data_IF_376826010437
#
_entry.id   IF_376826010437
#
_cell.length_a   1.000
_cell.length_b   1.000
_cell.length_c   1.000
_cell.angle_alpha   90.00
_cell.angle_beta   90.00
_cell.angle_gamma   90.00
#
_symmetry.space_group_name_H-M   'P 1'
#
loop_
_entity.id
_entity.type
_entity.pdbx_description
1 polymer ?
#
# COMPACT_ATOMS: atom_id res chain seq x y z
N UNK A 1 -12.32 -21.55 -15.76
CA UNK A 1 -12.04 -20.58 -16.20
C UNK A 1 -12.67 -19.87 -15.77
N UNK A 2 -11.79 -18.63 -15.02
CA UNK A 2 -12.72 -17.20 -14.10
C UNK A 2 -12.80 -16.58 -15.10
N UNK A 3 -14.91 -16.30 -15.60
CA UNK A 3 -15.35 -15.72 -16.90
C UNK A 3 -16.11 -14.98 -15.50
N UNK A 4 -16.10 -13.82 -16.17
CA UNK A 4 -17.14 -12.89 -15.86
C UNK A 4 -17.98 -12.11 -14.94
N UNK A 5 -16.49 -10.90 -15.02
CA UNK A 5 -17.74 -9.78 -13.99
C UNK A 5 -16.85 -8.69 -15.39
N UNK A 6 -15.72 -8.22 -15.28
CA UNK A 6 -15.10 -7.64 -16.42
C UNK A 6 -14.60 -8.75 -17.88
N UNK A 7 -14.47 -8.32 -19.26
CA UNK A 7 -14.32 -8.21 -20.14
C UNK A 7 -12.75 -8.44 -20.15
N UNK A 8 -12.14 -8.92 -19.05
CA UNK A 8 -10.41 -8.54 -19.08
C UNK A 8 -9.95 -10.20 -18.33
N UNK A 9 -10.22 -10.95 -19.42
CA UNK A 9 -9.83 -12.40 -18.80
C UNK A 9 -8.20 -12.88 -17.94
N UNK A 10 -8.07 -12.14 -16.97
CA UNK A 10 -7.04 -12.33 -16.28
C UNK A 10 -6.98 -13.80 -15.98
N UNK A 11 -6.05 -14.58 -16.32
CA UNK A 11 -5.32 -14.94 -15.83
C UNK A 11 -5.16 -15.22 -13.94
N UNK A 12 -4.86 -16.31 -13.40
CA UNK A 12 -4.68 -16.94 -11.78
C UNK A 12 -3.44 -16.17 -12.04
N UNK A 13 -2.81 -16.65 -13.10
CA UNK A 13 -1.10 -16.03 -12.69
C UNK A 13 -0.94 -14.36 -13.35
N UNK A 14 -2.33 -13.41 -14.07
CA UNK A 14 -1.84 -12.57 -13.84
C UNK A 14 -2.24 -11.98 -12.41
N UNK A 15 -3.14 -12.00 -11.78
CA UNK A 15 -3.66 -11.78 -11.07
C UNK A 15 -2.49 -12.10 -9.57
N UNK A 16 -2.05 -12.87 -9.81
CA UNK A 16 -0.84 -13.72 -8.52
C UNK A 16 0.35 -12.36 -8.96
N UNK A 17 0.52 -12.05 -10.26
CA UNK A 17 1.95 -11.62 -10.46
C UNK A 17 1.41 -9.91 -10.14
N UNK A 18 0.32 -9.41 -10.35
CA UNK A 18 -0.22 -7.91 -9.90
C UNK A 18 -0.05 -7.81 -8.39
N UNK A 19 -0.75 -8.75 -8.05
CA UNK A 19 -0.54 -9.03 -6.17
C UNK A 19 0.44 -8.81 -5.66
N UNK A 20 1.53 -9.95 -6.21
CA UNK A 20 2.76 -9.91 -5.47
C UNK A 20 4.07 -8.09 -6.00
N UNK A 21 3.30 -7.56 -6.98
CA UNK A 21 3.74 -6.18 -7.63
C UNK A 21 3.02 -5.78 -6.26
N UNK A 22 1.98 -5.76 -6.22
CA UNK A 22 1.35 -4.39 -5.36
C UNK A 22 2.12 -4.95 -3.96
N UNK A 23 2.20 -6.09 -3.28
CA UNK A 23 3.40 -6.25 -1.82
C UNK A 23 3.97 -5.64 -1.65
N UNK A 24 4.97 -6.02 -2.81
CA UNK A 24 6.79 -4.58 -3.22
C UNK A 24 6.30 -3.56 -3.08
N UNK A 25 5.84 -2.71 -3.40
CA UNK A 25 5.26 -1.29 -3.50
C UNK A 25 4.72 -0.83 -2.17
N UNK A 26 3.74 -2.00 -1.01
CA UNK A 26 3.39 -1.64 -0.22
C UNK A 26 4.30 -1.57 1.01
N UNK A 27 5.01 -2.81 0.90
CA UNK A 27 6.69 -2.75 1.43
C UNK A 27 7.38 -1.73 1.27
N UNK A 28 7.67 -0.80 0.50
CA UNK A 28 8.34 0.39 0.22
C UNK A 28 7.73 1.17 0.46
N UNK A 29 6.39 1.54 0.55
CA UNK A 29 5.33 2.54 1.39
C UNK A 29 5.43 2.28 2.64
N UNK A 30 5.24 1.40 3.25
CA UNK A 30 5.14 1.14 4.82
C UNK A 30 6.81 1.65 5.53
N UNK A 31 8.08 0.97 4.65
CA UNK A 31 9.48 1.50 4.89
C UNK A 31 9.18 2.97 5.10
N UNK A 32 8.91 3.31 3.72
CA UNK A 32 8.66 5.55 3.98
C UNK A 32 8.23 5.75 5.11
N UNK A 33 6.80 5.35 5.01
CA UNK A 33 6.03 5.57 6.34
C UNK A 33 6.36 5.42 7.25
N UNK A 34 7.35 5.15 7.61
CA UNK A 34 7.84 4.13 8.86
C UNK A 34 9.20 4.54 9.25
N UNK A 35 9.78 4.67 8.54
CA UNK A 35 11.61 5.10 8.75
C UNK A 35 11.36 6.69 8.56
N UNK A 36 11.60 7.61 7.65
CA UNK A 36 11.29 8.96 6.81
C UNK A 36 10.56 9.83 7.90
N UNK A 37 9.60 9.48 7.74
CA UNK A 37 8.58 10.64 8.23
C UNK A 37 8.73 10.17 9.65
N UNK A 38 8.72 9.75 10.76
CA UNK A 38 8.93 10.49 12.32
C UNK A 38 7.46 10.97 12.70
N UNK A 39 6.43 10.64 11.64
CA UNK A 39 4.78 11.67 11.87
C UNK A 39 4.03 10.21 11.68
N UNK A 40 4.19 9.96 12.79
CA UNK A 40 3.33 9.11 13.80
C UNK A 40 1.55 9.74 13.45
N UNK A 41 0.67 8.86 12.79
CA UNK A 41 -0.59 9.39 12.73
C UNK A 41 -1.15 9.36 13.82
N UNK A 42 -1.61 10.48 14.92
CA UNK A 42 -2.73 10.53 15.48
C UNK A 42 -4.04 10.37 15.39
N UNK A 43 -4.70 9.24 15.77
CA UNK A 43 -5.97 8.39 15.56
C UNK A 43 -6.96 9.48 16.49
N UNK A 44 -6.02 10.30 17.47
CA UNK A 44 -6.92 11.09 18.06
C UNK A 44 -7.38 12.62 17.67
N UNK A 45 -6.28 13.14 17.14
CA UNK A 45 -6.80 14.48 16.28
C UNK A 45 -7.16 14.28 15.05
N UNK A 46 -6.89 13.28 14.44
CA UNK A 46 -7.02 13.60 12.80
C UNK A 46 -6.40 14.01 11.66
N UNK A 47 -4.67 14.02 13.22
CA UNK A 47 -3.78 14.92 12.16
C UNK A 47 -2.79 14.16 11.64
N UNK A 48 -1.46 14.53 11.09
CA UNK A 48 0.06 13.86 11.05
C UNK A 48 0.24 14.59 11.79
N UNK A 49 0.96 14.04 13.04
CA UNK A 49 1.88 14.69 14.36
C UNK A 49 3.22 15.09 14.12
N UNK A 50 3.95 15.80 13.33
CA UNK A 50 5.14 16.21 13.24
C UNK A 50 5.78 16.86 14.40
N UNK A 51 6.60 15.97 14.84
CA UNK A 51 7.26 16.14 16.16
C UNK A 51 8.22 17.26 15.77
N UNK A 52 7.93 18.89 15.88
CA UNK A 52 8.61 19.71 15.53
C UNK A 52 10.16 19.83 15.81
N UNK A 53 10.55 18.82 16.02
CA UNK A 53 12.40 18.06 16.38
C UNK A 53 12.96 18.22 14.90
N UNK A 54 13.59 20.17 14.55
CA UNK A 54 14.33 20.26 13.85
C UNK A 54 15.89 20.65 14.98
#
# INVERSE_FOLDING_TARGET
>A
IFENETDNAYSKRQFKNRWDALKKEWKAWKKLKGEDTGLWWNPIKGTIDASDDF
#
